data_IF_834468734234
#
_entry.id   IF_834468734234
#
_cell.length_a   1.000
_cell.length_b   1.000
_cell.length_c   1.000
_cell.angle_alpha   90.00
_cell.angle_beta   90.00
_cell.angle_gamma   90.00
#
_symmetry.space_group_name_H-M   'P 1'
#
loop_
_entity.id
_entity.type
_entity.pdbx_description
1 polymer ?
#
# COMPACT_ATOMS: atom_id res chain seq x y z
N UNK A 1 20.75 -20.83 4.65
CA UNK A 1 20.69 -22.39 6.13
C UNK A 1 18.64 -22.04 6.24
N UNK A 2 18.54 -20.94 6.38
CA UNK A 2 17.06 -20.46 7.04
C UNK A 2 16.54 -21.58 6.60
N UNK A 3 15.85 -21.50 4.90
CA UNK A 3 15.85 -22.53 4.33
C UNK A 3 15.31 -24.26 4.71
N UNK A 4 16.66 -24.30 4.46
CA UNK A 4 16.84 -25.62 5.15
C UNK A 4 16.43 -25.88 6.63
N UNK A 5 16.64 -25.37 7.68
CA UNK A 5 15.95 -25.37 8.89
C UNK A 5 14.84 -25.02 8.56
N UNK A 6 13.94 -24.69 7.75
CA UNK A 6 12.31 -24.88 8.43
C UNK A 6 12.09 -26.38 6.77
N UNK A 7 12.65 -26.96 6.23
CA UNK A 7 12.43 -27.93 5.44
C UNK A 7 11.51 -27.56 4.16
N UNK A 8 11.95 -26.43 3.90
CA UNK A 8 11.41 -25.71 2.28
C UNK A 8 12.90 -26.58 1.54
N UNK A 9 11.69 -27.30 0.11
CA UNK A 9 13.19 -27.71 -1.01
C UNK A 9 12.39 -27.60 -2.11
N UNK A 10 11.23 -25.80 -2.22
CA UNK A 10 10.88 -25.64 -3.09
C UNK A 10 11.28 -24.24 -3.89
N UNK A 11 12.71 -23.81 -3.40
CA UNK A 11 13.45 -23.02 -3.27
C UNK A 11 14.48 -22.79 -4.19
N UNK A 12 15.03 -22.17 -5.31
CA UNK A 12 15.96 -22.13 -6.08
C UNK A 12 16.73 -20.45 -6.09
N UNK A 13 17.97 -20.85 -5.26
CA UNK A 13 18.42 -19.60 -5.29
C UNK A 13 19.78 -19.17 -6.71
N UNK A 14 19.27 -17.63 -6.80
CA UNK A 14 20.50 -17.47 -8.48
C UNK A 14 21.28 -16.30 -8.14
N UNK A 15 21.97 -16.29 -7.74
CA UNK A 15 23.43 -15.56 -7.67
C UNK A 15 23.78 -14.52 -9.06
N UNK A 16 22.93 -13.55 -9.75
CA UNK A 16 23.05 -13.05 -10.69
C UNK A 16 22.32 -11.27 -10.59
N UNK A 17 22.58 -10.48 -11.28
CA UNK A 17 22.02 -9.42 -11.52
C UNK A 17 20.69 -9.60 -12.13
N UNK A 18 19.45 -8.86 -11.73
CA UNK A 18 18.42 -9.11 -11.97
C UNK A 18 17.57 -8.16 -13.58
N UNK A 19 19.25 -7.90 -14.37
CA UNK A 19 19.42 -7.34 -15.56
C UNK A 19 19.45 -8.51 -16.36
N UNK A 20 19.94 -9.80 -15.74
CA UNK A 20 20.07 -10.93 -16.33
C UNK A 20 18.63 -11.76 -16.57
N UNK A 21 17.55 -11.45 -15.65
CA UNK A 21 16.42 -11.92 -15.96
C UNK A 21 16.45 -13.04 -16.84
N UNK A 22 15.93 -12.42 -18.62
CA UNK A 22 15.66 -12.58 -19.10
C UNK A 22 16.78 -13.82 -20.34
N UNK A 23 18.04 -14.20 -19.46
CA UNK A 23 18.69 -15.09 -19.97
C UNK A 23 18.79 -16.22 -18.82
N UNK A 24 18.42 -16.12 -17.79
CA UNK A 24 18.41 -17.31 -17.14
C UNK A 24 17.91 -18.72 -16.91
N UNK A 25 16.65 -18.63 -17.64
CA UNK A 25 15.61 -19.60 -18.26
C UNK A 25 15.56 -19.70 -16.91
N UNK A 26 14.55 -19.40 -16.18
CA UNK A 26 13.74 -19.14 -14.93
C UNK A 26 12.28 -19.25 -15.65
N UNK A 27 11.82 -19.44 -16.65
CA UNK A 27 10.44 -19.52 -16.68
C UNK A 27 9.91 -18.10 -16.37
N UNK A 28 8.52 -17.82 -16.32
CA UNK A 28 7.48 -16.75 -16.00
C UNK A 28 6.58 -16.67 -14.86
N UNK A 29 6.52 -15.94 -13.75
CA UNK A 29 6.64 -16.23 -12.70
C UNK A 29 4.76 -15.30 -12.54
N UNK A 30 3.84 -15.80 -11.52
CA UNK A 30 2.33 -15.42 -11.21
C UNK A 30 2.68 -14.11 -10.12
N UNK A 31 3.82 -14.14 -9.77
CA UNK A 31 4.12 -12.94 -8.87
C UNK A 31 5.47 -12.96 -8.49
N UNK A 32 5.65 -11.32 -8.62
CA UNK A 32 7.50 -10.87 -8.30
C UNK A 32 7.70 -10.22 -7.28
N UNK A 33 8.12 -10.37 -6.37
CA UNK A 33 8.50 -9.62 -5.41
C UNK A 33 9.67 -8.60 -5.21
N UNK A 34 9.65 -7.11 -5.61
CA UNK A 34 10.44 -6.47 -5.68
C UNK A 34 10.82 -5.69 -4.90
N UNK A 35 10.88 -5.43 -3.57
CA UNK A 35 10.94 -4.80 -2.61
C UNK A 35 12.41 -3.94 -2.24
N UNK A 36 12.85 -2.71 -2.34
CA UNK A 36 13.99 -2.54 -1.70
C UNK A 36 15.64 -1.95 -2.97
N UNK A 37 14.91 -2.59 -4.32
CA UNK A 37 15.70 -2.82 -5.62
C UNK A 37 15.85 -1.74 -6.76
N UNK A 38 14.78 -1.61 -7.51
CA UNK A 38 14.50 -0.81 -8.95
C UNK A 38 14.89 0.56 -8.66
N UNK A 39 15.25 1.36 -7.63
CA UNK A 39 15.49 2.61 -7.34
C UNK A 39 16.86 2.95 -6.99
N UNK A 40 17.62 1.96 -6.35
CA UNK A 40 19.04 1.59 -6.70
C UNK A 40 19.52 1.85 -8.01
N UNK A 41 19.11 1.18 -8.75
CA UNK A 41 20.27 0.62 -10.17
C UNK A 41 19.99 2.09 -10.58
N UNK A 42 21.47 2.11 -11.75
CA UNK A 42 21.47 3.35 -12.68
C UNK A 42 20.59 3.49 -13.77
N UNK A 43 20.09 2.38 -13.83
CA UNK A 43 18.63 2.59 -15.01
C UNK A 43 17.64 1.31 -14.42
N UNK A 44 16.73 2.25 -13.80
CA UNK A 44 15.63 1.72 -12.92
C UNK A 44 14.48 1.13 -14.14
N UNK A 45 14.49 1.48 -15.05
CA UNK A 45 13.16 1.35 -16.02
C UNK A 45 13.92 0.17 -16.86
N UNK A 46 15.53 -0.01 -17.37
CA UNK A 46 15.97 -1.00 -17.93
C UNK A 46 15.70 -2.77 -16.83
N UNK A 47 15.65 -2.06 -15.07
CA UNK A 47 15.32 -3.55 -14.26
C UNK A 47 13.97 -3.53 -14.46
N UNK A 48 12.60 -2.68 -14.32
CA UNK A 48 11.90 -2.94 -14.52
C UNK A 48 11.45 -3.75 -15.93
N UNK A 49 11.89 -3.51 -16.91
CA UNK A 49 11.67 -3.85 -18.37
C UNK A 49 11.80 -5.57 -18.59
N UNK A 50 13.36 -5.93 -17.46
CA UNK A 50 13.75 -7.22 -16.79
C UNK A 50 12.44 -8.04 -16.41
N UNK A 51 11.84 -7.48 -15.30
CA UNK A 51 11.16 -7.87 -14.07
C UNK A 51 9.15 -7.99 -15.28
N UNK A 52 9.28 -6.97 -15.73
CA UNK A 52 8.27 -7.10 -16.60
C UNK A 52 8.00 -8.37 -17.94
N UNK A 53 9.18 -8.47 -18.17
CA UNK A 53 9.69 -9.89 -19.42
C UNK A 53 9.23 -10.98 -18.70
N UNK A 54 9.42 -11.13 -17.85
CA UNK A 54 9.19 -12.39 -16.86
C UNK A 54 8.44 -12.52 -15.87
N UNK A 55 6.89 -11.85 -16.14
CA UNK A 55 5.72 -11.98 -15.02
C UNK A 55 5.17 -11.86 -16.23
N UNK A 56 3.92 -13.49 -15.89
CA UNK A 56 3.38 -14.03 -17.02
C UNK A 56 1.94 -13.08 -17.66
N UNK A 57 1.03 -13.08 -18.22
CA UNK A 57 -0.39 -12.18 -18.31
C UNK A 57 -1.33 -11.77 -17.68
N UNK A 58 -1.72 -12.37 -16.41
CA UNK A 58 -2.14 -12.11 -15.28
C UNK A 58 -1.86 -12.32 -13.68
N UNK A 59 -0.21 -11.76 -14.39
CA UNK A 59 0.49 -11.90 -13.07
C UNK A 59 0.70 -10.63 -12.08
N UNK A 60 1.18 -10.82 -11.35
CA UNK A 60 1.03 -9.52 -10.30
C UNK A 60 2.86 -8.91 -9.73
N UNK A 61 3.46 -7.79 -9.59
CA UNK A 61 4.90 -7.01 -9.04
C UNK A 61 4.32 -6.79 -7.81
N UNK A 62 4.57 -7.08 -6.77
CA UNK A 62 5.12 -6.42 -5.66
C UNK A 62 6.08 -5.23 -5.67
N UNK A 63 5.92 -4.57 -5.63
CA UNK A 63 6.66 -3.13 -5.81
C UNK A 63 7.03 -2.11 -4.50
N UNK A 64 8.17 -2.26 -4.13
CA UNK A 64 8.32 -1.06 -3.22
C UNK A 64 9.86 0.29 -3.79
N UNK A 65 9.66 0.90 -3.46
CA UNK A 65 10.67 2.41 -4.01
C UNK A 65 10.63 3.28 -2.81
N UNK A 66 11.05 4.06 -2.91
CA UNK A 66 11.59 5.53 -2.08
C UNK A 66 10.50 6.70 -2.52
N UNK A 67 10.18 7.44 -1.20
CA UNK A 67 8.64 8.04 -1.53
C UNK A 67 9.64 9.35 -1.31
N UNK A 68 9.34 10.48 -2.47
CA UNK A 68 9.82 11.79 -2.42
C UNK A 68 9.70 12.69 -1.54
N UNK A 69 7.97 13.06 -0.84
CA UNK A 69 8.00 13.40 0.15
C UNK A 69 8.35 13.15 1.13
N UNK A 70 8.00 12.04 1.50
CA UNK A 70 8.26 11.77 3.23
C UNK A 70 10.25 11.46 3.62
N UNK A 71 10.95 11.20 2.35
CA UNK A 71 12.15 11.59 2.55
C UNK A 71 12.89 12.86 2.37
N UNK A 72 12.43 13.89 2.08
CA UNK A 72 12.61 14.72 2.10
C UNK A 72 14.36 15.60 2.31
N UNK A 73 13.78 15.39 3.99
CA UNK A 73 14.99 15.72 5.05
C UNK A 73 16.30 14.58 4.64
N UNK A 74 16.13 13.51 3.90
CA UNK A 74 17.23 12.78 3.94
C UNK A 74 17.95 12.93 2.43
N UNK A 75 17.34 13.59 1.55
CA UNK A 75 18.19 14.13 0.49
C UNK A 75 18.82 14.82 0.65
N UNK A 76 18.46 16.00 1.76
CA UNK A 76 18.99 17.07 2.43
C UNK A 76 20.26 16.60 2.62
N UNK A 77 20.36 15.40 3.55
CA UNK A 77 21.07 14.82 4.41
C UNK A 77 21.97 14.41 3.73
N UNK A 78 22.28 13.80 2.40
CA UNK A 78 23.18 12.94 1.33
C UNK A 78 23.59 14.20 0.49
N UNK A 79 23.14 14.98 0.77
CA UNK A 79 23.74 16.12 -0.58
C UNK A 79 24.83 16.60 0.77
N UNK A 80 24.49 16.97 1.93
CA UNK A 80 25.36 17.88 2.70
C UNK A 80 26.44 16.79 2.97
N UNK A 81 26.30 15.69 3.32
CA UNK A 81 27.24 14.82 3.40
C UNK A 81 28.22 14.38 2.08
N UNK A 82 27.79 14.71 0.88
CA UNK A 82 28.60 14.49 -0.33
C UNK A 82 29.79 15.98 -0.22
N UNK A 83 28.81 17.03 0.16
CA UNK A 83 29.99 18.46 0.74
C UNK A 83 30.76 18.17 1.63
N UNK A 84 30.44 17.69 2.70
CA UNK A 84 31.07 17.78 3.98
C UNK A 84 32.54 16.42 3.55
N UNK A 85 31.95 15.30 2.76
CA UNK A 85 33.18 14.14 2.84
C UNK A 85 33.99 14.83 1.79
N UNK A 86 33.48 15.12 0.69
CA UNK A 86 34.51 15.18 -0.44
C UNK A 86 34.91 14.27 -1.36
N UNK A 87 35.85 14.65 -1.87
CA UNK A 87 36.57 13.20 -2.78
C UNK A 87 36.75 11.63 -1.93
N UNK A 88 36.76 10.93 -2.24
CA UNK A 88 36.21 9.58 -1.85
C UNK A 88 37.36 9.28 -0.60
N UNK A 89 36.68 9.20 0.70
CA UNK A 89 37.68 8.79 1.40
C UNK A 89 36.89 7.11 2.15
N UNK A 90 37.60 6.46 2.92
CA UNK A 90 37.39 5.63 3.37
C UNK A 90 36.21 5.33 4.15
N UNK A 91 35.07 4.51 4.47
CA UNK A 91 33.60 4.57 4.39
C UNK A 91 33.33 5.08 5.88
N UNK A 92 34.67 4.70 7.10
CA UNK A 92 34.32 4.92 8.24
C UNK A 92 34.73 6.08 9.06
N UNK A 93 35.85 7.16 7.62
CA UNK A 93 35.82 8.27 8.23
C UNK A 93 34.11 8.58 7.18
N UNK A 94 33.90 8.49 6.40
CA UNK A 94 32.82 8.91 5.92
C UNK A 94 31.15 9.06 7.10
N UNK A 95 31.61 7.42 8.12
CA UNK A 95 30.63 7.28 8.81
C UNK A 95 30.83 8.29 10.40
N UNK A 96 31.91 8.05 10.63
CA UNK A 96 32.22 8.97 11.45
C UNK A 96 32.17 10.82 11.30
N UNK A 97 32.02 11.13 10.40
CA UNK A 97 31.82 12.70 9.78
C UNK A 97 30.07 12.81 9.84
N UNK A 98 29.28 11.53 9.68
CA UNK A 98 28.11 11.70 9.21
C UNK A 98 27.40 12.01 11.28
N UNK A 99 28.28 10.58 11.91
CA UNK A 99 28.15 10.87 12.88
C UNK A 99 28.12 12.38 13.85
N UNK A 100 28.83 13.23 13.62
CA UNK A 100 29.32 13.90 13.83
C UNK A 100 28.55 15.35 13.54
N UNK A 101 27.79 15.31 12.37
CA UNK A 101 27.17 16.23 11.52
C UNK A 101 25.64 16.16 12.44
N UNK A 102 25.06 14.60 12.63
CA UNK A 102 23.87 14.46 13.00
C UNK A 102 23.70 14.87 14.34
N UNK A 103 24.94 14.49 15.19
CA UNK A 103 24.60 15.47 16.57
C UNK A 103 24.75 17.01 16.49
N UNK A 104 25.04 17.65 15.49
CA UNK A 104 25.40 19.01 15.78
C UNK A 104 23.92 19.64 15.22
N UNK A 105 23.12 18.76 14.47
CA UNK A 105 22.08 19.36 13.47
C UNK A 105 21.45 20.46 14.85
N UNK A 106 21.53 21.71 13.65
CA UNK A 106 20.71 22.67 14.26
C UNK A 106 18.87 22.33 14.28
N UNK A 107 18.01 22.89 14.90
CA UNK A 107 16.69 22.46 15.31
C UNK A 107 15.84 23.09 13.95
N UNK A 108 16.45 23.76 13.13
CA UNK A 108 15.71 24.14 11.91
C UNK A 108 15.72 22.82 10.99
N UNK A 109 16.67 21.68 10.88
CA UNK A 109 16.71 21.24 9.97
C UNK A 109 16.00 20.04 9.77
N UNK A 110 15.43 19.84 8.42
CA UNK A 110 14.17 18.82 7.75
C UNK A 110 14.31 17.51 8.36
N UNK A 111 15.72 17.04 8.66
CA UNK A 111 16.27 15.48 9.02
C UNK A 111 15.66 15.47 10.62
N UNK A 112 16.09 16.44 11.05
CA UNK A 112 16.00 16.33 12.25
C UNK A 112 14.76 16.52 13.12
N UNK A 113 13.90 17.28 12.00
CA UNK A 113 12.36 17.60 12.55
C UNK A 113 11.47 16.48 12.19
N UNK A 114 11.84 15.56 10.96
CA UNK A 114 11.15 14.50 10.41
C UNK A 114 12.26 13.34 11.18
N UNK A 115 12.77 13.22 12.49
CA UNK A 115 13.37 11.93 12.58
C UNK A 115 12.76 10.97 12.76
N UNK A 116 11.15 11.31 13.69
CA UNK A 116 10.59 10.14 13.46
C UNK A 116 10.11 9.79 12.57
N UNK A 117 10.21 9.72 11.01
CA UNK A 117 9.41 8.84 10.22
C UNK A 117 11.19 8.21 9.55
N UNK A 118 12.04 8.15 10.43
CA UNK A 118 13.82 7.35 9.88
C UNK A 118 13.91 6.66 11.06
N UNK A 119 14.36 5.10 10.80
CA UNK A 119 14.79 4.62 11.86
C UNK A 119 16.11 4.17 11.44
N UNK A 120 16.31 4.09 10.27
CA UNK A 120 17.45 2.90 9.45
C UNK A 120 19.16 3.27 9.75
N UNK A 121 19.12 4.71 10.62
CA UNK A 121 20.34 5.40 10.78
C UNK A 121 20.86 5.00 12.00
N UNK A 122 19.77 4.12 13.10
CA UNK A 122 19.54 3.97 14.22
C UNK A 122 20.25 2.20 14.80
N UNK A 123 20.24 1.40 13.09
CA UNK A 123 20.63 0.26 13.38
C UNK A 123 22.38 0.23 12.95
N UNK A 124 23.23 0.95 13.90
CA UNK A 124 24.70 0.47 13.02
C UNK A 124 24.85 1.33 12.03
N UNK A 125 26.23 1.10 11.74
CA UNK A 125 27.13 1.24 10.34
C UNK A 125 26.47 1.77 9.45
N UNK A 126 25.78 0.50 9.43
CA UNK A 126 25.37 -0.14 7.61
C UNK A 126 24.03 0.72 7.33
N UNK A 127 22.97 1.00 8.54
CA UNK A 127 22.10 2.09 8.33
C UNK A 127 22.30 3.03 7.95
N UNK A 128 23.18 4.08 8.93
CA UNK A 128 24.01 4.89 8.59
C UNK A 128 24.65 4.89 7.02
N UNK A 129 24.90 4.04 6.50
CA UNK A 129 25.40 3.83 5.35
C UNK A 129 24.29 4.39 4.25
N UNK A 130 23.15 3.34 4.43
CA UNK A 130 22.05 3.03 3.25
C UNK A 130 21.25 4.42 3.76
N UNK A 131 21.34 4.89 4.58
CA UNK A 131 20.46 5.86 4.38
C UNK A 131 20.88 7.67 4.11
N UNK A 132 22.11 7.86 4.28
CA UNK A 132 22.80 9.36 4.48
C UNK A 132 24.04 8.86 3.56
N UNK A 133 24.31 7.89 3.16
CA UNK A 133 25.60 7.93 2.58
C UNK A 133 25.47 6.89 1.26
N UNK A 134 24.10 6.99 0.92
CA UNK A 134 24.32 6.20 -0.58
C UNK A 134 24.66 6.35 -1.58
N UNK A 135 25.88 6.24 -2.21
CA UNK A 135 26.11 6.09 -3.71
C UNK A 135 25.04 6.37 -4.84
N UNK A 136 24.08 6.03 -5.11
CA UNK A 136 22.88 5.54 -6.14
C UNK A 136 21.50 5.10 -5.36
N UNK A 137 20.72 5.85 -5.35
CA UNK A 137 19.34 6.53 -4.84
C UNK A 137 18.50 7.09 -5.47
N UNK A 138 17.54 7.08 -6.06
CA UNK A 138 16.27 7.75 -6.53
C UNK A 138 15.06 7.71 -5.39
N UNK A 139 14.59 8.53 -5.78
CA UNK A 139 13.01 8.55 -5.11
C UNK A 139 12.11 8.64 -5.90
N UNK A 140 10.68 8.95 -6.01
CA UNK A 140 9.80 8.89 -6.80
C UNK A 140 8.22 9.65 -6.06
N UNK A 141 7.62 10.29 -6.54
CA UNK A 141 6.37 10.88 -6.08
C UNK A 141 5.61 9.72 -6.65
N UNK A 142 4.33 10.47 -6.40
CA UNK A 142 3.03 9.26 -6.65
C UNK A 142 2.83 9.53 -7.93
N UNK A 143 2.67 11.11 -8.47
CA UNK A 143 2.54 11.49 -10.11
C UNK A 143 3.94 10.60 -10.61
N UNK A 144 5.17 10.40 -10.60
CA UNK A 144 6.60 9.76 -10.94
C UNK A 144 6.08 8.51 -11.17
N UNK A 145 5.49 7.99 -10.19
CA UNK A 145 5.46 6.59 -10.55
C UNK A 145 3.79 6.65 -11.19
N UNK A 146 2.86 7.09 -11.21
CA UNK A 146 2.06 7.17 -12.44
C UNK A 146 2.64 6.78 -13.55
N UNK A 147 3.31 7.95 -14.06
CA UNK A 147 3.85 8.31 -15.20
C UNK A 147 5.01 7.21 -15.93
N UNK A 148 5.68 6.95 -15.11
CA UNK A 148 6.48 6.05 -15.07
C UNK A 148 6.04 3.97 -15.41
N UNK A 149 4.91 3.63 -14.57
CA UNK A 149 4.34 2.71 -14.57
C UNK A 149 2.82 2.44 -15.29
N UNK A 150 1.91 2.85 -15.74
CA UNK A 150 0.90 3.53 -16.20
C UNK A 150 0.86 4.47 -17.13
N UNK A 151 1.50 5.20 -17.64
CA UNK A 151 1.76 6.11 -18.64
C UNK A 151 1.44 7.51 -18.06
N UNK A 152 1.25 8.83 -19.00
CA UNK A 152 1.31 9.96 -18.68
C UNK A 152 0.34 10.03 -19.53
N UNK A 153 -0.14 11.64 -19.65
CA UNK A 153 -1.68 11.33 -20.35
C UNK A 153 -0.67 12.25 -22.11
N UNK A 154 0.50 12.38 -21.72
CA UNK A 154 1.37 13.10 -22.87
C UNK A 154 1.76 11.37 -23.52
N UNK A 155 1.55 10.53 -23.18
CA UNK A 155 2.23 9.09 -23.54
C UNK A 155 3.35 8.54 -22.62
N UNK A 156 3.88 7.43 -22.80
CA UNK A 156 5.05 6.73 -22.32
C UNK A 156 4.35 5.78 -21.00
N UNK A 157 5.27 5.56 -20.64
CA UNK A 157 5.58 4.76 -19.43
C UNK A 157 5.37 3.30 -19.93
N UNK A 158 5.25 2.07 -18.58
CA UNK A 158 4.64 0.48 -19.34
C UNK A 158 3.74 0.06 -19.26
N UNK A 159 2.60 0.90 -19.42
CA UNK A 159 1.05 0.59 -19.59
C UNK A 159 0.51 -0.78 -18.59
N UNK A 160 1.30 -0.45 -17.43
CA UNK A 160 0.65 -1.03 -16.21
C UNK A 160 -0.37 -0.41 -15.17
N UNK A 161 -1.18 -1.53 -14.72
CA UNK A 161 -2.02 -1.02 -14.00
C UNK A 161 -1.20 -0.83 -12.47
N UNK A 162 -1.26 0.03 -11.53
CA UNK A 162 -1.23 0.76 -10.18
C UNK A 162 -1.99 0.37 -9.15
N UNK A 163 -1.78 -0.37 -8.17
CA UNK A 163 -2.92 0.17 -6.91
C UNK A 163 -1.29 -0.01 -5.82
N UNK A 164 -1.82 1.20 -5.37
CA UNK A 164 -1.01 1.90 -4.42
C UNK A 164 -1.58 0.99 -2.77
N UNK A 165 -0.39 0.69 -1.33
CA UNK A 165 -0.70 -0.19 -0.06
C UNK A 165 0.33 0.34 0.28
N UNK A 166 0.08 0.29 1.68
CA UNK A 166 1.26 0.42 2.81
C UNK A 166 1.09 -0.49 3.76
N UNK A 167 2.25 -1.17 4.17
CA UNK A 167 2.24 -1.98 5.16
C UNK A 167 1.04 -1.76 6.58
N UNK A 168 -0.11 -2.34 6.70
CA UNK A 168 -0.98 -2.09 8.40
C UNK A 168 -1.73 -0.92 7.75
N UNK A 169 -1.68 -0.32 6.80
CA UNK A 169 -2.45 1.15 6.56
C UNK A 169 -2.91 0.69 5.33
N UNK A 170 -2.66 0.11 4.25
CA UNK A 170 -3.59 0.10 2.81
C UNK A 170 -3.31 0.80 2.20
N UNK A 171 -4.42 1.50 1.17
CA UNK A 171 -4.40 2.33 0.78
C UNK A 171 -4.87 3.41 1.07
N UNK A 172 -4.77 4.01 2.39
CA UNK A 172 -5.48 4.64 3.16
C UNK A 172 -4.23 5.90 3.24
N UNK A 173 -3.32 5.92 3.45
CA UNK A 173 -2.43 7.08 2.89
C UNK A 173 -2.67 7.94 1.63
N UNK A 174 -3.29 6.95 1.15
CA UNK A 174 -3.26 7.76 -0.55
C UNK A 174 -4.42 8.06 -0.82
N UNK A 175 -5.46 7.85 0.23
CA UNK A 175 -6.95 9.04 0.42
C UNK A 175 -7.05 10.03 1.36
N UNK A 176 -7.25 11.28 0.05
CA UNK A 176 -7.40 12.67 0.79
C UNK A 176 -8.30 12.77 2.47
N UNK A 177 -9.62 11.72 2.12
CA UNK A 177 -10.26 11.86 3.19
C UNK A 177 -9.66 11.37 4.47
N UNK A 178 -8.26 10.06 4.26
CA UNK A 178 -7.86 9.52 5.16
C UNK A 178 -6.85 10.14 6.07
N UNK A 179 -6.10 11.45 5.08
CA UNK A 179 -4.78 12.01 5.72
C UNK A 179 -5.16 13.07 6.28
N UNK A 180 -6.56 14.22 5.98
CA UNK A 180 -7.22 14.97 6.35
C UNK A 180 -7.58 14.98 8.43
N UNK A 181 -6.66 15.76 9.13
CA UNK A 181 -7.14 16.13 10.24
C UNK A 181 -8.36 15.87 10.72
N UNK A 182 -8.84 15.73 12.21
CA UNK A 182 -9.87 14.86 12.71
C UNK A 182 -11.09 16.38 12.22
N UNK A 183 -10.99 17.47 11.63
CA UNK A 183 -11.79 18.16 11.01
C UNK A 183 -11.56 18.79 10.08
N UNK A 184 -12.26 17.76 8.71
CA UNK A 184 -12.14 17.84 7.40
C UNK A 184 -12.51 19.30 6.93
N UNK A 185 -12.10 19.81 5.90
CA UNK A 185 -12.54 21.11 5.48
C UNK A 185 -13.95 20.70 4.70
N UNK A 186 -14.86 21.67 4.35
CA UNK A 186 -16.22 21.59 3.86
C UNK A 186 -15.82 21.02 1.90
N UNK A 187 -14.97 21.31 1.77
CA UNK A 187 -14.27 20.75 0.41
C UNK A 187 -13.65 19.28 0.24
N UNK A 188 -13.64 18.74 1.35
CA UNK A 188 -13.12 17.13 1.65
C UNK A 188 -14.02 15.96 0.63
N UNK A 189 -15.54 16.39 0.48
CA UNK A 189 -16.41 15.80 -0.44
C UNK A 189 -15.85 15.64 -2.08
N UNK A 190 -15.61 17.43 -2.11
CA UNK A 190 -15.02 17.55 -4.06
C UNK A 190 -13.82 16.83 -3.93
N UNK A 191 -13.04 16.51 -2.72
CA UNK A 191 -11.56 15.81 -3.18
C UNK A 191 -11.32 14.48 -3.43
N UNK A 192 -12.60 13.74 -2.68
CA UNK A 192 -12.81 12.48 -2.62
C UNK A 192 -13.89 12.05 -4.39
N UNK A 193 -14.45 12.84 -4.76
CA UNK A 193 -14.60 12.71 -6.35
C UNK A 193 -13.48 13.30 -6.85
N UNK A 194 -12.53 13.46 -7.00
CA UNK A 194 -10.95 13.66 -7.92
C UNK A 194 -11.24 12.63 -8.50
N UNK A 195 -10.27 12.39 -9.61
CA UNK A 195 -9.87 11.40 -10.62
C UNK A 195 -8.56 10.72 -9.81
N UNK A 196 -8.62 9.19 -9.99
CA UNK A 196 -7.74 8.44 -8.52
C UNK A 196 -6.37 9.09 -8.43
N UNK A 197 -5.76 9.71 -9.53
CA UNK A 197 -4.01 9.68 -9.79
C UNK A 197 -4.39 11.06 -8.79
N UNK A 198 -5.19 12.20 -9.14
CA UNK A 198 -5.22 13.43 -8.45
C UNK A 198 -5.14 13.04 -6.78
N UNK A 199 -5.92 11.96 -6.77
CA UNK A 199 -6.65 11.86 -5.08
C UNK A 199 -5.02 11.31 -4.18
N UNK A 200 -4.42 10.51 -5.02
CA UNK A 200 -3.18 9.94 -4.71
C UNK A 200 -1.99 11.08 -4.80
N UNK A 201 -2.30 12.07 -5.56
CA UNK A 201 -0.79 13.09 -5.37
C UNK A 201 -1.45 14.12 -4.38
N UNK A 202 -2.48 14.25 -4.17
CA UNK A 202 -2.58 15.46 -2.76
C UNK A 202 -2.86 14.15 -1.60
N UNK A 203 -3.04 12.95 -1.23
CA UNK A 203 -2.88 12.80 -0.39
C UNK A 203 -1.24 12.25 -0.02
N UNK A 204 -0.55 12.03 -0.47
CA UNK A 204 0.78 12.39 -0.51
C UNK A 204 1.57 13.71 -0.03
N UNK A 205 0.60 14.64 -0.32
CA UNK A 205 1.63 15.80 0.11
C UNK A 205 0.87 16.38 1.29
N UNK A 206 -0.41 16.17 1.31
CA UNK A 206 -1.10 16.42 2.79
C UNK A 206 -0.82 15.39 3.63
N UNK A 207 -0.61 13.80 3.57
CA UNK A 207 0.32 12.99 4.93
C UNK A 207 1.35 13.37 5.06
N UNK A 208 2.72 13.59 4.04
CA UNK A 208 4.31 13.84 4.21
C UNK A 208 4.78 13.09 4.57
N UNK A 209 4.56 11.75 4.95
CA UNK A 209 5.18 10.39 5.55
C UNK A 209 5.67 9.62 5.04
N UNK A 210 4.82 9.24 3.83
CA UNK A 210 5.63 8.34 3.03
C UNK A 210 6.71 8.24 2.50
N UNK A 211 7.55 7.55 3.71
CA UNK A 211 9.22 7.31 3.26
C UNK A 211 9.20 6.16 2.32
N UNK A 212 8.66 5.39 1.79
CA UNK A 212 8.50 4.73 0.80
C UNK A 212 7.11 4.40 -0.02
N UNK A 213 6.95 4.16 -0.96
CA UNK A 213 5.68 3.78 -1.70
C UNK A 213 6.11 2.10 -1.99
N UNK A 214 4.71 1.82 -1.46
CA UNK A 214 4.74 0.17 -1.88
C UNK A 214 3.36 0.51 -2.97
N UNK A 215 3.49 -0.46 -4.19
CA UNK A 215 2.19 -0.87 -4.63
C UNK A 215 1.97 -2.47 -5.23
N UNK A 216 1.47 -2.88 -5.98
CA UNK A 216 0.98 -3.87 -6.69
C UNK A 216 0.64 -3.40 -8.08
N UNK A 217 1.38 -3.99 -9.07
CA UNK A 217 2.06 -3.27 -10.36
C UNK A 217 1.25 -4.66 -11.40
N UNK A 218 0.23 -4.73 -11.97
CA UNK A 218 -0.25 -5.58 -12.94
C UNK A 218 -0.56 -4.50 -14.44
N UNK A 219 -0.94 -6.12 -15.51
CA UNK A 219 -0.51 -5.50 -17.00
C UNK A 219 -2.09 -4.80 -17.26
N UNK A 220 -3.26 -4.88 -15.90
CA UNK A 220 -4.16 -4.05 -16.29
C UNK A 220 -4.92 -4.57 -15.28
N UNK A 221 -5.91 -3.18 -14.57
CA UNK A 221 -7.31 -3.12 -13.96
C UNK A 221 -8.04 -4.74 -13.55
N UNK A 222 -8.31 -5.60 -14.43
CA UNK A 222 -8.97 -6.31 -13.97
C UNK A 222 -8.75 -7.69 -14.00
N UNK A 223 -7.08 -7.30 -12.92
CA UNK A 223 -6.53 -7.74 -12.08
C UNK A 223 -7.10 -7.53 -10.31
N UNK A 224 -7.82 -6.67 -10.56
CA UNK A 224 -8.60 -6.23 -8.57
C UNK A 224 -9.93 -6.72 -8.81
N UNK A 225 -10.03 -7.10 -7.74
CA UNK A 225 -11.72 -7.62 -7.76
C UNK A 225 -12.40 -7.07 -7.28
N UNK A 226 -13.58 -6.77 -8.27
CA UNK A 226 -14.96 -5.31 -8.50
C UNK A 226 -15.58 -5.65 -6.70
N UNK A 227 -15.76 -4.69 -6.22
CA UNK A 227 -17.11 -4.58 -5.45
C UNK A 227 -18.22 -4.38 -6.14
N UNK A 228 -19.34 -4.98 -5.81
CA UNK A 228 -20.32 -4.79 -6.03
C UNK A 228 -21.01 -6.38 -7.37
N UNK A 229 -20.15 -7.25 -7.23
CA UNK A 229 -20.26 -8.42 -7.93
C UNK A 229 -20.65 -9.59 -7.09
N UNK A 230 -21.54 -10.19 -6.99
CA UNK A 230 -22.55 -11.45 -6.38
C UNK A 230 -21.82 -12.47 -5.96
N UNK A 231 -20.74 -12.14 -6.75
CA UNK A 231 -19.87 -13.89 -7.16
C UNK A 231 -18.72 -13.94 -6.14
N UNK A 232 -18.23 -12.47 -5.48
CA UNK A 232 -17.18 -12.63 -5.01
C UNK A 232 -17.17 -12.96 -3.24
N UNK A 233 -15.99 -13.23 -2.42
CA UNK A 233 -16.23 -13.72 -0.94
C UNK A 233 -15.40 -12.56 -0.23
N UNK A 234 -16.25 -11.43 0.73
CA UNK A 234 -15.57 -10.77 1.62
C UNK A 234 -14.76 -11.58 2.55
N UNK A 235 -13.58 -10.93 2.88
CA UNK A 235 -13.15 -11.47 4.10
C UNK A 235 -12.30 -10.66 4.96
N UNK A 236 -11.94 -11.08 6.06
CA UNK A 236 -11.20 -10.18 6.86
C UNK A 236 -9.79 -10.27 6.62
N UNK A 237 -8.96 -9.44 6.74
CA UNK A 237 -7.42 -9.54 6.86
C UNK A 237 -6.82 -8.35 7.54
N UNK A 238 -5.83 -9.06 8.31
CA UNK A 238 -5.03 -8.64 9.42
C UNK A 238 -5.57 -8.89 10.86
N UNK A 239 -5.07 -8.75 11.99
CA UNK A 239 -5.35 -9.38 13.23
C UNK A 239 -6.23 -8.91 13.70
N UNK A 240 -6.75 -8.94 15.02
CA UNK A 240 -8.36 -10.27 15.20
C UNK A 240 -9.49 -9.51 15.06
N UNK A 241 -9.65 -8.81 13.55
CA UNK A 241 -11.15 -8.53 13.17
C UNK A 241 -11.88 -10.04 12.73
N UNK A 242 -12.91 -9.46 14.04
CA UNK A 242 -14.73 -10.55 13.38
C UNK A 242 -15.50 -9.47 12.95
N UNK A 243 -16.37 -10.45 12.28
CA UNK A 243 -17.54 -9.78 11.54
C UNK A 243 -18.57 -9.61 12.94
N UNK A 244 -18.42 -10.09 14.23
CA UNK A 244 -19.23 -9.60 15.21
C UNK A 244 -19.13 -8.35 15.89
N UNK A 245 -17.41 -8.11 16.11
CA UNK A 245 -16.72 -7.26 16.37
C UNK A 245 -16.97 -5.80 15.57
N UNK A 246 -16.79 -5.95 14.63
CA UNK A 246 -17.22 -4.94 13.19
C UNK A 246 -18.62 -4.75 13.24
N UNK A 247 -19.68 -5.94 13.49
CA UNK A 247 -21.21 -5.39 13.67
C UNK A 247 -22.06 -4.97 14.84
N UNK A 248 -21.20 -4.89 16.14
CA UNK A 248 -20.78 -4.14 17.07
C UNK A 248 -20.59 -2.35 17.09
N UNK A 249 -19.54 -2.50 16.51
CA UNK A 249 -18.91 -1.02 16.10
C UNK A 249 -19.92 -0.55 15.03
N UNK A 250 -20.55 -0.86 14.14
CA UNK A 250 -21.04 -0.29 13.20
C UNK A 250 -22.58 -0.14 13.49
N UNK A 251 -23.12 -1.53 14.59
CA UNK A 251 -24.06 -1.15 14.90
C UNK A 251 -24.44 -0.14 16.17
N UNK A 252 -23.48 0.46 16.96
CA UNK A 252 -23.38 1.27 17.88
C UNK A 252 -23.94 2.58 17.96
N UNK A 253 -23.78 3.23 16.73
CA UNK A 253 -24.37 4.41 16.29
C UNK A 253 -25.94 4.50 16.20
N UNK A 254 -26.06 3.82 15.89
CA UNK A 254 -28.19 3.80 15.73
C UNK A 254 -28.19 4.01 14.56
N UNK A 255 -27.27 4.08 13.44
CA UNK A 255 -27.54 4.93 12.16
C UNK A 255 -26.85 5.69 11.54
N UNK A 256 -26.31 6.43 12.79
CA UNK A 256 -25.80 8.02 12.57
C UNK A 256 -24.24 7.40 12.37
N UNK A 257 -24.28 8.17 11.36
CA UNK A 257 -22.39 8.46 10.89
C UNK A 257 -21.28 8.74 12.16
N UNK A 258 -20.60 8.12 12.56
CA UNK A 258 -19.33 8.09 13.35
C UNK A 258 -18.14 8.59 12.86
N UNK A 259 -17.14 8.50 13.80
CA UNK A 259 -15.74 8.62 13.79
C UNK A 259 -14.96 7.13 13.73
N UNK A 260 -14.66 6.27 13.02
CA UNK A 260 -13.42 5.43 13.27
C UNK A 260 -12.10 5.68 13.50
N UNK A 261 -11.54 5.42 14.25
CA UNK A 261 -9.81 5.19 14.53
C UNK A 261 -9.60 4.50 14.23
N UNK A 262 -8.62 4.24 13.24
CA UNK A 262 -7.30 2.97 13.44
C UNK A 262 -6.46 3.79 14.07
N UNK A 263 -6.54 2.83 15.00
CA UNK A 263 -5.24 2.25 15.81
C UNK A 263 -3.98 2.31 15.16
N UNK A 264 -3.61 1.79 14.22
CA UNK A 264 -2.39 1.63 13.86
C UNK A 264 -1.85 2.49 12.52
N UNK A 265 -2.70 3.41 11.99
CA UNK A 265 -2.18 3.95 11.02
C UNK A 265 -2.63 5.85 11.68
N UNK A 266 -3.03 5.47 12.58
CA UNK A 266 -3.17 7.22 13.52
C UNK A 266 -4.88 7.70 12.70
N UNK A 267 -5.28 7.05 11.71
CA UNK A 267 -6.28 8.10 10.44
C UNK A 267 -7.75 7.70 11.38
N UNK A 268 -7.85 8.84 11.42
CA UNK A 268 -10.19 9.29 11.74
C UNK A 268 -10.51 9.15 10.80
N UNK A 269 -11.32 8.53 10.26
CA UNK A 269 -12.57 8.28 8.92
C UNK A 269 -13.70 8.89 9.42
N UNK A 270 -14.73 9.42 8.81
CA UNK A 270 -16.08 9.46 9.35
C UNK A 270 -16.81 8.85 8.16
N UNK A 271 -17.65 7.46 9.07
CA UNK A 271 -18.09 6.64 8.12
C UNK A 271 -19.89 6.34 8.48
N UNK A 272 -20.62 6.57 7.25
CA UNK A 272 -22.09 5.96 7.42
C UNK A 272 -21.98 4.37 8.13
N UNK A 273 -22.73 4.40 8.87
CA UNK A 273 -22.90 2.47 9.47
C UNK A 273 -23.83 1.67 8.53
N UNK A 274 -24.42 2.60 7.38
CA UNK A 274 -25.28 1.33 6.42
C UNK A 274 -26.24 1.07 7.49
N UNK A 275 -27.73 1.00 7.38
CA UNK A 275 -28.88 0.19 7.57
C UNK A 275 -28.50 -1.33 8.05
N UNK A 276 -28.03 -2.26 7.02
CA UNK A 276 -28.10 -3.28 7.03
C UNK A 276 -26.48 -4.06 7.01
N UNK A 277 -25.78 -2.93 7.00
CA UNK A 277 -24.32 -3.91 6.99
C UNK A 277 -23.78 -4.01 8.40
N UNK A 278 -24.37 -3.91 9.58
CA UNK A 278 -24.30 -4.34 10.97
C UNK A 278 -24.52 -6.16 10.56
N UNK A 279 -25.58 -5.98 10.10
CA UNK A 279 -25.66 -7.54 9.51
C UNK A 279 -24.92 -8.23 8.68
N UNK A 280 -24.85 -7.92 7.87
CA UNK A 280 -24.09 -8.06 6.74
C UNK A 280 -22.80 -8.76 6.86
N UNK A 281 -21.98 -7.66 7.88
CA UNK A 281 -20.85 -8.03 8.29
C UNK A 281 -20.64 -9.38 9.56
N UNK A 282 -21.59 -9.49 10.29
CA UNK A 282 -21.70 -10.87 10.90
C UNK A 282 -21.97 -11.85 10.04
N UNK A 283 -22.16 -11.33 8.94
CA UNK A 283 -22.91 -13.22 8.29
C UNK A 283 -21.30 -13.02 7.39
N UNK A 284 -20.04 -12.39 6.92
CA UNK A 284 -18.89 -12.47 6.38
C UNK A 284 -17.84 -13.49 7.29
N UNK A 285 -17.17 -14.22 6.58
CA UNK A 285 -16.46 -15.44 6.93
C UNK A 285 -15.49 -16.38 6.04
N UNK A 286 -15.49 -15.41 5.02
CA UNK A 286 -14.15 -15.45 4.22
C UNK A 286 -14.42 -16.72 3.14
N UNK A 287 -15.95 -17.42 3.26
CA UNK A 287 -16.50 -18.52 2.54
C UNK A 287 -17.27 -18.40 1.62
N UNK A 288 -18.45 -17.47 1.89
CA UNK A 288 -19.37 -17.35 1.12
C UNK A 288 -19.40 -15.89 0.34
N UNK A 289 -19.83 -16.48 -0.80
CA UNK A 289 -20.12 -15.24 -1.62
C UNK A 289 -20.69 -14.03 -1.04
N UNK A 290 -20.49 -12.80 -1.95
CA UNK A 290 -21.56 -11.68 -1.40
C UNK A 290 -23.30 -12.13 -2.06
N UNK A 291 -23.35 -13.39 -2.85
CA UNK A 291 -24.69 -13.95 -3.28
C UNK A 291 -25.48 -14.35 -2.25
N UNK A 292 -24.76 -15.61 -1.33
CA UNK A 292 -24.81 -16.45 -0.14
C UNK A 292 -25.38 -15.62 1.06
N UNK A 293 -24.30 -14.62 1.42
CA UNK A 293 -24.33 -13.76 2.04
C UNK A 293 -25.70 -13.03 2.28
N UNK A 294 -25.79 -12.37 1.17
CA UNK A 294 -27.61 -12.06 1.04
C UNK A 294 -28.61 -13.23 0.83
N UNK A 295 -28.50 -13.77 0.20
CA UNK A 295 -29.67 -15.00 0.59
C UNK A 295 -29.72 -15.32 2.76
N UNK A 296 -28.71 -15.43 2.59
CA UNK A 296 -28.85 -15.51 3.98
C UNK A 296 -29.53 -14.34 4.78
N UNK A 297 -28.94 -13.16 4.84
CA UNK A 297 -29.25 -11.96 5.14
C UNK A 297 -31.06 -11.92 4.90
N UNK A 298 -31.34 -12.31 3.82
CA UNK A 298 -33.12 -12.56 3.70
C UNK A 298 -33.65 -13.41 4.23
N UNK A 299 -33.17 -14.60 4.37
CA UNK A 299 -33.76 -15.77 5.32
C UNK A 299 -34.22 -14.82 6.83
N UNK A 300 -32.82 -14.38 7.22
CA UNK A 300 -32.96 -13.91 8.43
C UNK A 300 -33.81 -12.38 8.86
N UNK A 301 -34.77 -12.42 7.51
CA UNK A 301 -34.87 -10.63 8.02
C UNK A 301 -36.57 -10.83 9.03
N UNK A 302 -36.61 -10.23 9.04
CA UNK A 302 -37.66 -10.14 10.17
C UNK A 302 -38.73 -8.67 10.69
N UNK A 303 -37.83 -8.10 9.31
CA UNK A 303 -38.80 -6.62 8.63
C UNK A 303 -39.63 -6.27 8.43
N UNK A 304 -40.37 -5.03 8.77
CA UNK A 304 -42.22 -5.06 8.57
C UNK A 304 -42.21 -4.93 6.46
N UNK A 305 -41.49 -4.08 6.54
CA UNK A 305 -41.01 -4.41 4.80
C UNK A 305 -40.63 -5.42 4.04
N UNK A 306 -40.70 -5.80 3.05
CA UNK A 306 -39.49 -6.63 1.91
C UNK A 306 -38.22 -6.66 2.14
N UNK A 307 -38.04 -7.62 2.23
CA UNK A 307 -36.80 -7.77 2.28
C UNK A 307 -35.67 -7.13 1.23
N UNK A 308 -34.50 -6.52 1.26
CA UNK A 308 -33.75 -5.66 0.28
C UNK A 308 -33.36 -6.56 -0.43
N UNK A 309 -33.20 -6.62 -1.75
CA UNK A 309 -32.21 -6.63 -3.03
C UNK A 309 -31.20 -6.56 -2.79
N UNK A 310 -30.28 -7.41 -3.47
CA UNK A 310 -28.75 -7.30 -3.89
C UNK A 310 -28.46 -5.91 -3.86
N UNK A 311 -29.19 -4.89 -4.95
CA UNK A 311 -28.36 -3.52 -5.23
C UNK A 311 -29.06 -2.59 -4.21
N UNK A 312 -29.70 -2.98 -3.27
CA UNK A 312 -30.25 -2.30 -2.29
C UNK A 312 -28.83 -2.54 -0.91
N UNK A 313 -28.62 -3.56 -0.95
CA UNK A 313 -27.59 -4.20 -0.27
C UNK A 313 -26.56 -3.89 -0.55
N UNK A 314 -26.34 -3.71 -1.65
CA UNK A 314 -24.30 -3.36 -2.27
C UNK A 314 -24.48 -1.84 -1.87
N UNK A 315 -25.79 -1.21 -2.54
CA UNK A 315 -25.80 0.20 -1.94
C UNK A 315 -25.46 0.52 -0.33
N UNK A 316 -25.93 0.17 0.23
CA UNK A 316 -25.81 0.20 1.54
C UNK A 316 -24.41 -0.04 2.02
N UNK A 317 -23.90 -1.07 1.92
CA UNK A 317 -22.71 -1.80 2.40
C UNK A 317 -21.13 -1.03 1.63
N UNK A 318 -21.73 -0.31 1.10
CA UNK A 318 -20.14 0.62 -0.16
C UNK A 318 -19.36 1.41 0.58
N UNK A 319 -19.99 2.09 1.40
CA UNK A 319 -18.87 3.36 2.55
C UNK A 319 -18.61 2.22 3.69
N UNK A 320 -18.94 1.58 4.30
CA UNK A 320 -18.67 0.31 5.06
C UNK A 320 -17.15 -0.61 4.21
N UNK A 321 -17.93 -0.92 3.46
CA UNK A 321 -16.78 -1.77 2.41
C UNK A 321 -15.57 -0.67 1.93
N UNK A 322 -15.72 0.56 1.06
CA UNK A 322 -14.98 1.29 0.96
C UNK A 322 -13.45 1.48 2.23
N UNK A 323 -14.33 1.44 3.29
CA UNK A 323 -13.30 2.48 4.60
C UNK A 323 -12.70 0.81 5.09
N UNK A 324 -12.97 -0.26 5.05
CA UNK A 324 -12.62 -1.30 5.49
C UNK A 324 -11.31 -1.77 4.38
N UNK A 325 -11.74 -1.58 3.09
CA UNK A 325 -10.43 -2.11 2.34
C UNK A 325 -10.07 -0.89 2.05
N UNK A 326 -9.76 0.31 2.21
CA UNK A 326 -8.84 1.19 2.19
C UNK A 326 -7.73 1.04 3.21
N UNK A 327 -8.47 0.79 4.24
CA UNK A 327 -7.18 -0.23 5.42
C UNK A 327 -7.00 -1.73 5.22
N UNK A 328 -7.04 -2.73 4.89
CA UNK A 328 -6.58 -3.69 3.98
C UNK A 328 -7.40 -4.71 5.13
N UNK A 329 -8.49 -4.39 6.00
CA UNK A 329 -9.53 -4.55 6.71
C UNK A 329 -10.43 -5.73 6.13
N UNK A 330 -10.71 -5.45 4.67
CA UNK A 330 -11.69 -6.47 4.31
C UNK A 330 -11.14 -6.18 2.97
N UNK A 331 -11.46 -7.42 2.43
CA UNK A 331 -11.08 -7.74 1.19
C UNK A 331 -11.34 -8.93 0.45
N UNK A 332 -12.05 -8.53 -1.08
CA UNK A 332 -12.44 -9.61 -1.55
C UNK A 332 -12.25 -10.85 -2.28
N UNK A 333 -12.11 -11.96 -2.52
CA UNK A 333 -11.23 -12.87 -3.49
C UNK A 333 -12.66 -13.55 -4.31
N UNK A 334 -11.74 -14.21 -5.92
CA UNK A 334 -13.20 -15.17 -6.58
C UNK A 334 -12.74 -16.03 -5.52
N UNK A 335 -14.18 -16.86 -5.79
CA UNK A 335 -14.28 -18.43 -5.41
C UNK A 335 -13.56 -19.40 -5.81
N UNK A 336 -12.78 -19.41 -7.01
CA UNK A 336 -11.88 -20.12 -7.95
C UNK A 336 -10.36 -19.68 -6.67
N UNK A 337 -10.33 -18.69 -6.55
CA UNK A 337 -8.72 -18.44 -5.61
C UNK A 337 -7.90 -19.60 -4.63
N UNK A 338 -9.16 -20.03 -3.98
CA UNK A 338 -9.31 -21.15 -2.86
C UNK A 338 -8.53 -22.31 -3.26
N UNK A 339 -9.22 -22.67 -5.16
CA UNK A 339 -9.05 -24.25 -5.66
C UNK A 339 -7.65 -24.21 -6.26
N UNK A 340 -6.80 -23.16 -6.50
CA UNK A 340 -5.46 -23.35 -6.62
C UNK A 340 -4.62 -23.27 -5.85
N UNK A 341 -5.11 -23.03 -4.63
CA UNK A 341 -4.03 -23.23 -3.33
C UNK A 341 -3.70 -24.61 -2.60
N UNK A 342 -4.20 -25.46 -3.47
CA UNK A 342 -3.94 -26.98 -3.10
C UNK A 342 -3.09 -27.90 -3.55
#
# INVERSE_FOLDING_TARGET
QRARIRGLTNIRWVHDSLLNLPQLDLGRFDYIGCTGVLHHLADPDAGFKALRGSLKPAGAIGLMVYGTTGRTGVYQMQSLMRMVNGPPLDMQTEIANTRDILASLPKSNWFRRGEELYGDHKNGDAGIYDLLLHSQDRSYSVGELFDWLEGSPQGGGHGMHLEFTDVQRGRAPYLPHFVLGRSPPAMADKLRRLPRRRQYEIAELLGGDLVTHSAYVTPSASCTAPYGDAAYVPFFFHEPLTGEVLGRVFGANRGQRFVMQHEHSGTWVSVSPGKYSPQILRLIDGKRSFAEIFDQFRADWHGKSPAPDNAVLFADFAEPYEVLNALDRLLLKHPQADATAR
#
